data_IF_906673995334
#
_entry.id   IF_906673995334
#
_cell.length_a   1.000
_cell.length_b   1.000
_cell.length_c   1.000
_cell.angle_alpha   90.00
_cell.angle_beta   90.00
_cell.angle_gamma   90.00
#
_symmetry.space_group_name_H-M   'P 1'
#
loop_
_entity.id
_entity.type
_entity.pdbx_description
1 polymer ?
#
# COMPACT_ATOMS: atom_id res chain seq x y z
N UNK A 1 12.18 -0.86 0.82
CA UNK A 1 11.44 -0.97 1.85
C UNK A 1 9.88 -0.82 1.01
N UNK A 2 8.83 -1.87 1.73
CA UNK A 2 7.39 -2.28 0.88
C UNK A 2 6.64 -2.90 2.50
N UNK A 3 5.45 -1.85 2.31
CA UNK A 3 4.77 -2.23 3.50
C UNK A 3 3.77 -3.39 2.95
N UNK A 4 3.45 -4.53 2.91
CA UNK A 4 2.35 -5.29 2.38
C UNK A 4 1.10 -4.77 3.11
N UNK A 5 -0.45 -4.64 2.59
CA UNK A 5 -1.40 -4.60 3.36
C UNK A 5 -2.48 -5.65 2.64
N UNK A 6 -2.27 -6.50 4.03
CA UNK A 6 -2.68 -8.09 3.47
C UNK A 6 -4.38 -7.91 4.36
N UNK A 7 -5.30 -8.38 3.55
CA UNK A 7 -6.79 -8.71 4.22
C UNK A 7 -7.09 -10.59 3.79
N UNK A 8 -7.71 -11.25 4.50
CA UNK A 8 -8.08 -12.27 4.62
C UNK A 8 -8.64 -12.89 3.20
N UNK A 9 -9.88 -11.79 2.84
CA UNK A 9 -10.78 -11.58 1.75
C UNK A 9 -10.26 -11.55 0.43
N UNK A 10 -9.02 -10.52 0.73
CA UNK A 10 -8.85 -9.79 -1.10
C UNK A 10 -7.35 -10.18 -1.11
N UNK A 11 -6.68 -10.50 0.02
CA UNK A 11 -5.18 -10.56 -0.25
C UNK A 11 -4.45 -9.24 -0.21
N UNK A 12 -3.84 -9.11 -1.20
CA UNK A 12 -3.08 -7.92 -1.07
C UNK A 12 -4.38 -6.85 -1.52
N UNK A 13 -4.15 -5.56 -0.73
CA UNK A 13 -5.07 -4.49 -1.22
C UNK A 13 -4.44 -3.60 -2.39
N UNK A 14 -4.91 -4.09 -3.08
CA UNK A 14 -5.33 -3.37 -4.92
C UNK A 14 -6.40 -2.87 -5.61
N UNK A 15 -6.50 -2.15 -5.93
CA UNK A 15 -7.42 -1.75 -7.11
C UNK A 15 -7.64 -2.67 -7.89
N UNK A 16 -8.38 -3.13 -8.56
CA UNK A 16 -8.40 -4.07 -9.72
C UNK A 16 -9.05 -3.00 -10.75
N UNK A 17 -8.72 -3.10 -12.10
CA UNK A 17 -9.15 -1.81 -12.55
C UNK A 17 -11.00 -2.89 -12.91
N UNK A 18 -11.93 -2.41 -12.91
CA UNK A 18 -12.99 -2.79 -12.98
C UNK A 18 -13.28 -2.97 -14.57
N UNK A 19 -14.28 -4.11 -14.58
CA UNK A 19 -14.19 -4.76 -16.25
C UNK A 19 -14.82 -3.40 -17.24
N UNK A 20 -14.97 -2.29 -16.72
CA UNK A 20 -15.03 -1.30 -17.87
C UNK A 20 -13.97 -0.26 -17.78
N UNK A 21 -12.55 -1.22 -17.35
CA UNK A 21 -11.57 -0.46 -17.70
C UNK A 21 -11.28 0.64 -19.04
N UNK A 22 -11.01 1.88 -18.56
CA UNK A 22 -11.04 2.62 -19.58
C UNK A 22 -9.31 2.29 -20.03
N UNK A 23 -9.16 1.65 -21.16
CA UNK A 23 -7.98 1.35 -21.80
C UNK A 23 -6.33 1.85 -21.13
N UNK A 24 -5.76 1.89 -20.09
CA UNK A 24 -4.61 2.71 -20.09
C UNK A 24 -4.34 2.76 -18.19
N UNK A 25 -5.70 2.52 -17.58
CA UNK A 25 -5.19 2.89 -16.22
C UNK A 25 -4.67 1.81 -15.21
N UNK A 26 -3.17 1.88 -14.70
CA UNK A 26 -3.37 0.56 -14.06
C UNK A 26 -3.18 0.68 -12.78
N UNK A 27 -3.34 -0.67 -12.24
CA UNK A 27 -4.10 -0.76 -10.83
C UNK A 27 -3.36 -0.07 -10.15
N UNK A 28 -4.36 1.14 -9.23
CA UNK A 28 -3.73 1.16 -8.39
C UNK A 28 -3.24 0.12 -6.72
N UNK A 29 -2.26 0.22 -6.71
CA UNK A 29 -1.21 -0.51 -5.03
C UNK A 29 -1.04 0.11 -4.38
N UNK A 30 -1.29 -0.11 -3.24
CA UNK A 30 -0.73 0.73 -1.77
C UNK A 30 0.79 0.52 -1.96
N UNK A 31 1.32 -0.80 -2.52
CA UNK A 31 2.92 -0.77 -2.63
C UNK A 31 3.72 0.14 -3.03
N UNK A 32 4.50 0.71 -2.93
CA UNK A 32 5.64 1.85 -2.78
C UNK A 32 6.51 0.96 -2.59
N UNK A 33 7.62 0.46 -4.19
CA UNK A 33 9.21 0.04 -4.12
C UNK A 33 9.35 1.29 -3.97
N UNK A 34 10.45 1.15 -2.49
CA UNK A 34 11.61 2.14 -2.46
C UNK A 34 13.01 1.54 -2.68
N UNK A 35 13.47 1.71 -3.25
CA UNK A 35 14.46 1.34 -4.11
C UNK A 35 15.89 2.07 -2.51
N UNK A 36 16.18 1.60 -1.29
CA UNK A 36 17.40 2.15 -1.00
C UNK A 36 18.97 2.63 -1.71
N UNK A 37 19.75 3.45 -1.43
CA UNK A 37 20.76 3.62 -1.51
C UNK A 37 21.06 5.20 -1.83
N UNK A 38 22.08 5.94 -1.65
CA UNK A 38 22.53 7.33 -1.79
C UNK A 38 22.84 7.36 -3.10
N UNK A 39 22.31 6.47 -4.03
CA UNK A 39 22.19 7.09 -5.87
C UNK A 39 21.15 6.57 -6.03
N UNK A 40 20.31 6.40 -5.09
CA UNK A 40 18.13 5.66 -5.15
C UNK A 40 17.64 6.79 -4.60
N UNK A 41 16.65 6.13 -3.91
CA UNK A 41 15.53 6.79 -3.11
C UNK A 41 15.31 7.49 -1.94
N UNK A 42 17.14 7.17 -1.91
CA UNK A 42 17.84 7.91 -0.16
C UNK A 42 17.31 6.35 0.81
N UNK A 43 16.61 7.21 2.03
CA UNK A 43 16.68 6.21 2.90
C UNK A 43 15.02 6.27 3.08
N UNK A 44 14.60 5.41 3.93
CA UNK A 44 12.94 4.96 3.88
C UNK A 44 12.87 6.27 5.03
N UNK A 45 11.69 6.62 4.75
CA UNK A 45 11.48 7.68 6.21
C UNK A 45 10.10 7.30 6.41
N UNK A 46 9.44 8.00 7.65
CA UNK A 46 8.18 7.52 7.78
C UNK A 46 7.14 8.72 7.35
N UNK A 47 7.68 9.74 5.88
CA UNK A 47 6.85 9.82 4.66
C UNK A 47 6.45 9.24 4.14
N UNK A 48 7.27 8.27 3.91
CA UNK A 48 7.34 7.16 2.75
C UNK A 48 5.75 6.27 2.90
N UNK A 49 6.56 5.94 4.39
CA UNK A 49 5.18 4.24 4.99
C UNK A 49 3.85 5.63 5.69
N UNK A 50 3.61 7.01 5.32
CA UNK A 50 2.41 7.57 5.63
C UNK A 50 1.79 7.64 4.47
N UNK A 51 2.73 7.66 3.06
CA UNK A 51 2.23 7.87 1.31
C UNK A 51 1.68 6.06 1.36
N UNK A 52 2.01 4.92 1.42
CA UNK A 52 1.90 3.27 1.47
C UNK A 52 0.48 3.79 1.86
N UNK A 53 -0.08 4.26 3.67
CA UNK A 53 -1.02 3.86 3.98
C UNK A 53 -2.06 4.93 3.51
N UNK A 54 -1.95 6.29 3.34
CA UNK A 54 -2.95 6.99 2.42
C UNK A 54 -3.23 6.12 1.12
N UNK A 55 -2.34 5.64 0.75
CA UNK A 55 -2.86 4.85 -1.05
C UNK A 55 -3.60 3.36 -0.18
N UNK A 56 -3.80 2.84 0.30
CA UNK A 56 -4.16 1.73 1.11
C UNK A 56 -5.69 2.19 1.66
N UNK A 57 -5.68 3.34 2.26
CA UNK A 57 -6.88 3.82 2.95
C UNK A 57 -7.95 3.89 1.54
N UNK A 58 -7.48 4.92 0.44
CA UNK A 58 -8.46 4.98 -0.42
C UNK A 58 -8.74 3.80 -1.48
N UNK A 59 -7.50 2.69 -1.59
CA UNK A 59 -7.88 1.73 -2.23
C UNK A 59 -9.10 1.12 -1.20
N UNK A 60 -8.94 0.79 0.19
CA UNK A 60 -10.07 0.50 0.94
C UNK A 60 -11.10 1.20 0.76
N UNK A 61 -11.59 2.74 1.10
CA UNK A 61 -12.92 3.21 0.63
C UNK A 61 -13.46 3.10 -0.57
N UNK A 62 -12.71 2.71 -1.60
CA UNK A 62 -12.67 2.67 -3.12
C UNK A 62 -13.64 1.39 -3.22
N UNK A 63 -13.19 0.06 -2.35
CA UNK A 63 -13.52 -1.14 -2.46
C UNK A 63 -14.77 -1.83 -2.08
N UNK A 64 -14.96 -0.67 -0.76
CA UNK A 64 -15.77 -1.10 0.56
C UNK A 64 -16.94 0.01 0.42
N UNK A 65 -16.81 0.98 -0.43
CA UNK A 65 -18.06 2.45 -0.75
C UNK A 65 -18.05 3.03 0.01
N UNK A 66 -16.85 3.27 1.43
CA UNK A 66 -17.10 3.83 2.88
C UNK A 66 -18.32 3.14 3.67
N UNK A 67 -18.90 2.14 3.44
CA UNK A 67 -19.29 1.12 4.04
C UNK A 67 -18.43 0.22 4.96
N UNK A 68 -17.87 0.07 5.28
CA UNK A 68 -16.80 -0.92 6.06
C UNK A 68 -16.00 0.07 7.06
N UNK A 69 -15.58 -0.40 8.32
CA UNK A 69 -14.30 0.12 8.83
C UNK A 69 -13.07 -0.28 8.77
N UNK A 70 -11.80 -0.14 8.70
CA UNK A 70 -10.45 -0.84 8.44
C UNK A 70 -9.96 -0.48 9.87
N UNK A 71 -9.23 -1.58 10.00
CA UNK A 71 -8.24 -1.61 11.10
C UNK A 71 -6.80 -1.51 10.89
N UNK A 72 -5.93 -0.47 10.54
CA UNK A 72 -4.56 -0.93 10.08
C UNK A 72 -3.53 -1.22 11.40
N UNK A 73 -2.87 -2.36 11.25
CA UNK A 73 -1.73 -3.10 12.38
C UNK A 73 -0.48 -3.17 11.16
N UNK A 74 0.52 -2.06 11.70
CA UNK A 74 2.06 -2.22 11.88
C UNK A 74 2.94 -2.90 13.04
N UNK A 75 3.43 -4.14 12.41
CA UNK A 75 4.29 -4.76 12.86
C UNK A 75 5.87 -3.94 13.08
N UNK A 76 6.51 -3.70 13.54
CA UNK A 76 7.91 -3.14 14.20
C UNK A 76 8.68 -4.01 15.02
N UNK A 77 8.86 -5.26 13.83
CA UNK A 77 9.71 -6.79 14.26
C UNK A 77 11.25 -5.71 14.21
N UNK A 78 11.50 -5.97 15.45
CA UNK A 78 12.64 -5.32 15.69
C UNK A 78 14.49 -6.35 14.61
N UNK A 79 13.51 -6.92 13.97
CA UNK A 79 14.47 -8.15 13.49
C UNK A 79 15.46 -7.80 11.78
N UNK A 80 14.98 -6.17 11.77
CA UNK A 80 15.81 -5.80 10.80
C UNK A 80 17.70 -5.28 11.76
N UNK A 81 17.86 -5.61 12.98
CA UNK A 81 18.85 -5.63 13.61
C UNK A 81 20.05 -6.47 13.04
N UNK A 82 20.77 -6.15 12.82
CA UNK A 82 22.49 -6.76 12.48
C UNK A 82 23.47 -6.03 12.47
#
# INVERSE_FOLDING_TARGET
MVSDFLTSKWGHLRDDPDDNGLDGEKPQEARIFFKAGLNRDGYFSADNLLQQVDGAINIFEGKTKGMAQGLFLFDNAPSHQK
#
